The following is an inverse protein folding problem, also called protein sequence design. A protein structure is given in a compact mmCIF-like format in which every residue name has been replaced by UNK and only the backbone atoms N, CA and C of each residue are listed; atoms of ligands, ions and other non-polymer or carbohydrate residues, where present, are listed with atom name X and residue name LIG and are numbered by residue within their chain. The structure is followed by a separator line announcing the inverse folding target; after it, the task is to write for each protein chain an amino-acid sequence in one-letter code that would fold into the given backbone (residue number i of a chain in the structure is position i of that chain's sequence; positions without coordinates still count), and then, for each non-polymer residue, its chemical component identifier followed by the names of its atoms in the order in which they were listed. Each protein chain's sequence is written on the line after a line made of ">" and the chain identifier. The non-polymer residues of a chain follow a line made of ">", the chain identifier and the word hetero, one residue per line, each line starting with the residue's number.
data_IF_808772764846
#
_entry.id   IF_808772764846
#
_cell.length_a   1.000
_cell.length_b   1.000
_cell.length_c   1.000
_cell.angle_alpha   90.00
_cell.angle_beta   90.00
_cell.angle_gamma   90.00
#
_symmetry.space_group_name_H-M   'P 1'
#
loop_
_entity.id
_entity.type
_entity.pdbx_description
1 polymer ?
#
# COMPACT_ATOMS: atom_id res chain seq x y z
N UNK A 1 -8.39 -44.17 -36.76
CA UNK A 1 -7.30 -45.29 -35.32
C UNK A 1 -8.24 -44.55 -34.14
N UNK A 2 -9.13 -45.58 -33.64
CA UNK A 2 -9.89 -45.44 -32.09
C UNK A 2 -9.06 -45.32 -31.28
N UNK A 3 -8.43 -44.89 -29.85
CA UNK A 3 -7.79 -44.68 -29.15
C UNK A 3 -8.79 -45.58 -27.84
N UNK A 4 -7.83 -46.93 -27.70
CA UNK A 4 -8.82 -47.26 -25.77
C UNK A 4 -9.32 -46.87 -25.52
N UNK A 5 -10.10 -46.91 -24.43
CA UNK A 5 -11.01 -46.20 -23.15
C UNK A 5 -10.01 -45.84 -22.61
N UNK A 6 -8.80 -46.71 -22.42
CA UNK A 6 -7.96 -46.44 -21.24
C UNK A 6 -6.76 -45.78 -22.03
N UNK A 7 -6.61 -45.25 -23.29
CA UNK A 7 -5.71 -44.66 -23.97
C UNK A 7 -6.81 -43.23 -23.94
N UNK A 8 -7.79 -43.12 -24.39
CA UNK A 8 -8.64 -41.52 -23.75
C UNK A 8 -8.06 -40.86 -22.63
N UNK A 9 -8.78 -41.37 -21.73
CA UNK A 9 -8.39 -41.31 -19.90
C UNK A 9 -6.97 -40.72 -20.05
N UNK A 10 -6.07 -41.39 -20.34
CA UNK A 10 -4.64 -40.56 -19.54
C UNK A 10 -4.37 -39.52 -20.57
N UNK A 11 -4.59 -39.58 -21.96
CA UNK A 11 -5.04 -37.84 -22.58
C UNK A 11 -6.23 -36.72 -22.26
N UNK A 12 -6.76 -36.90 -21.48
CA UNK A 12 -7.52 -35.88 -20.96
C UNK A 12 -6.53 -35.94 -19.47
N UNK A 13 -6.22 -36.46 -18.76
CA UNK A 13 -5.46 -36.28 -17.75
C UNK A 13 -4.07 -35.32 -17.99
N UNK A 14 -3.62 -35.59 -19.10
CA UNK A 14 -2.61 -34.77 -19.53
C UNK A 14 -2.64 -33.41 -19.97
N UNK A 15 -4.09 -33.53 -20.63
CA UNK A 15 -4.43 -32.50 -21.26
C UNK A 15 -4.80 -30.93 -20.21
N UNK A 16 -5.38 -31.76 -19.08
CA UNK A 16 -5.93 -30.78 -17.80
C UNK A 16 -4.86 -30.53 -17.20
N UNK A 17 -3.73 -31.44 -16.75
CA UNK A 17 -2.84 -31.14 -15.79
C UNK A 17 -1.57 -30.09 -16.88
N UNK A 18 -1.76 -29.80 -18.15
CA UNK A 18 -1.48 -29.08 -18.77
C UNK A 18 -1.86 -27.52 -18.60
N UNK A 19 -3.15 -27.59 -19.17
CA UNK A 19 -4.03 -26.42 -18.48
C UNK A 19 -4.33 -26.29 -17.10
N UNK A 20 -3.92 -26.58 -16.26
CA UNK A 20 -3.77 -26.44 -14.72
C UNK A 20 -2.23 -25.69 -14.71
N UNK A 21 -1.66 -25.99 -15.03
CA UNK A 21 -0.03 -25.70 -15.23
C UNK A 21 -0.15 -24.57 -16.10
N UNK A 22 -0.52 -24.37 -17.17
CA UNK A 22 -0.54 -22.83 -18.10
C UNK A 22 -1.34 -22.16 -17.36
N UNK A 23 -2.38 -22.06 -16.73
CA UNK A 23 -3.43 -21.10 -16.32
C UNK A 23 -2.74 -20.68 -14.65
N UNK A 24 -1.72 -21.70 -14.07
CA UNK A 24 -0.96 -21.31 -12.78
C UNK A 24 -0.16 -20.27 -13.45
N UNK A 25 0.65 -20.77 -14.30
CA UNK A 25 1.96 -20.03 -14.93
C UNK A 25 1.60 -19.30 -15.48
N UNK A 26 0.42 -18.47 -16.19
CA UNK A 26 -0.14 -17.60 -16.63
C UNK A 26 -0.33 -16.59 -15.28
N UNK A 27 -1.04 -16.90 -14.13
CA UNK A 27 -0.99 -16.49 -13.29
C UNK A 27 -0.36 -15.59 -12.61
N UNK A 28 1.46 -16.28 -12.49
CA UNK A 28 2.97 -16.17 -11.83
C UNK A 28 3.14 -15.21 -13.17
N UNK A 29 2.63 -14.90 -14.13
CA UNK A 29 3.10 -13.72 -15.09
C UNK A 29 2.72 -12.62 -15.61
N UNK A 30 1.17 -12.79 -14.70
CA UNK A 30 0.72 -11.47 -13.95
C UNK A 30 0.80 -10.52 -12.81
N UNK A 31 2.12 -11.57 -12.33
CA UNK A 31 3.13 -10.50 -11.39
C UNK A 31 4.44 -10.66 -11.26
N UNK A 32 5.20 -10.64 -12.24
CA UNK A 32 6.58 -11.00 -12.67
C UNK A 32 7.49 -9.82 -11.58
N UNK A 33 7.78 -10.86 -10.37
CA UNK A 33 8.11 -11.10 -9.68
C UNK A 33 9.85 -10.51 -10.73
N UNK A 34 10.37 -10.01 -11.39
CA UNK A 34 11.81 -9.58 -11.34
C UNK A 34 11.93 -8.77 -11.93
N UNK A 35 13.13 -7.53 -11.54
CA UNK A 35 14.12 -6.77 -12.20
C UNK A 35 13.51 -6.57 -13.07
N UNK A 36 13.20 -5.19 -13.21
CA UNK A 36 13.74 -3.99 -14.56
C UNK A 36 12.68 -3.88 -15.96
N UNK A 37 11.31 -3.41 -16.02
CA UNK A 37 11.27 -2.62 -17.08
C UNK A 37 9.88 -1.82 -16.53
N UNK A 38 10.27 -0.58 -17.07
CA UNK A 38 8.58 0.23 -17.02
C UNK A 38 7.64 -0.03 -16.96
N UNK A 39 6.87 -1.12 -16.49
CA UNK A 39 5.25 -1.17 -16.27
C UNK A 39 5.21 -0.06 -14.99
N UNK A 40 4.18 0.58 -14.82
CA UNK A 40 3.53 1.27 -13.71
C UNK A 40 3.29 -0.15 -12.62
N UNK A 41 3.81 -0.93 -11.95
CA UNK A 41 3.61 -1.88 -10.93
C UNK A 41 2.32 -1.14 -9.99
N UNK A 42 1.73 -1.43 -9.87
CA UNK A 42 0.91 -1.45 -8.75
C UNK A 42 1.50 -2.08 -7.62
N UNK A 43 1.82 -1.21 -6.20
CA UNK A 43 2.55 -1.21 -5.11
C UNK A 43 1.68 -0.81 -4.16
N UNK A 44 1.51 -1.57 -3.26
CA UNK A 44 1.04 -1.62 -1.68
C UNK A 44 2.02 -0.20 -0.72
N UNK A 45 1.49 0.12 -0.32
CA UNK A 45 2.11 1.11 0.35
C UNK A 45 2.48 0.96 1.57
N UNK A 46 2.00 0.29 2.11
CA UNK A 46 2.63 -0.84 3.45
C UNK A 46 2.97 -2.25 3.01
N UNK A 47 3.71 -2.55 3.79
CA UNK A 47 4.37 -4.27 3.46
C UNK A 47 2.82 -5.62 3.80
N UNK A 48 2.73 -6.22 3.30
CA UNK A 48 1.66 -7.23 3.20
C UNK A 48 0.82 -7.91 4.49
N UNK A 49 0.07 -8.24 4.47
CA UNK A 49 -0.50 -8.12 5.52
C UNK A 49 0.37 -7.21 7.40
N UNK A 50 0.25 -6.43 7.27
CA UNK A 50 1.24 -5.09 8.08
C UNK A 50 0.22 -5.02 9.23
N UNK A 51 0.29 -4.87 10.34
CA UNK A 51 -0.78 -4.26 11.39
C UNK A 51 0.05 -3.27 11.78
N UNK A 52 -0.51 -2.14 11.80
CA UNK A 52 -0.46 -0.43 12.02
C UNK A 52 -0.39 -0.47 14.12
N UNK A 53 0.63 0.09 14.21
CA UNK A 53 0.58 0.33 15.62
C UNK A 53 0.49 1.48 16.27
N UNK A 54 1.09 2.45 15.53
CA UNK A 54 1.52 4.13 15.34
C UNK A 54 1.16 4.50 14.43
N UNK A 55 1.13 5.82 14.15
CA UNK A 55 0.41 6.95 13.04
C UNK A 55 0.58 7.66 13.35
N UNK A 56 2.13 8.85 12.88
CA UNK A 56 2.30 9.87 12.92
C UNK A 56 2.32 10.96 12.00
N UNK A 57 1.64 11.90 11.96
CA UNK A 57 1.31 12.91 10.87
C UNK A 57 1.69 14.41 11.46
N UNK A 58 3.10 14.71 11.16
CA UNK A 58 3.67 15.97 10.96
C UNK A 58 3.09 16.98 10.28
N UNK A 59 2.22 18.01 9.70
CA UNK A 59 2.07 18.59 9.22
C UNK A 59 2.87 19.90 9.38
N UNK A 60 3.38 20.58 10.44
CA UNK A 60 4.36 21.89 10.68
C UNK A 60 4.83 21.24 11.80
N UNK A 61 6.08 22.07 12.23
CA UNK A 61 6.34 22.13 13.76
C UNK A 61 5.68 22.39 14.79
N UNK A 62 4.55 23.10 14.51
CA UNK A 62 3.64 23.21 15.79
C UNK A 62 2.24 22.54 15.51
N UNK A 63 2.42 21.24 15.05
CA UNK A 63 0.85 20.85 13.93
C UNK A 63 1.54 19.50 14.18
N UNK A 64 0.65 19.02 14.88
CA UNK A 64 0.96 17.00 14.67
C UNK A 64 -0.35 16.25 15.37
N UNK A 65 -0.74 15.48 14.08
CA UNK A 65 -1.62 14.36 14.89
C UNK A 65 -0.71 12.58 14.90
N UNK A 66 -0.99 12.42 16.34
CA UNK A 66 -0.59 11.36 16.85
C UNK A 66 -1.31 10.08 17.28
N UNK A 67 -1.48 8.76 15.97
CA UNK A 67 -2.54 7.65 16.59
C UNK A 67 -1.83 6.66 17.03
N UNK A 68 -2.61 5.99 18.21
CA UNK A 68 -1.76 4.74 18.78
C UNK A 68 -2.86 3.77 19.05
N UNK A 69 -2.51 2.67 19.22
CA UNK A 69 -2.99 1.69 19.37
C UNK A 69 -2.79 0.89 21.02
N UNK A 70 -4.33 1.60 21.67
CA UNK A 70 -3.65 1.48 23.11
C UNK A 70 -4.93 -0.36 23.50
N UNK A 71 -3.86 -1.43 23.50
CA UNK A 71 -4.98 -2.22 23.82
C UNK A 71 -5.66 -2.76 22.68
N UNK A 72 -7.34 -2.56 22.70
CA UNK A 72 -8.19 -3.17 21.75
C UNK A 72 -8.78 -1.85 20.88
N UNK A 73 -8.55 -0.63 21.31
CA UNK A 73 -8.87 1.06 21.09
C UNK A 73 -7.99 1.31 20.40
N UNK A 74 -8.56 2.82 19.23
CA UNK A 74 -7.44 3.51 19.36
C UNK A 74 -7.48 5.20 20.02
N UNK A 75 -6.00 5.44 20.32
CA UNK A 75 -6.26 6.31 21.04
C UNK A 75 -6.05 7.97 20.11
N UNK A 76 -6.54 9.17 19.82
CA UNK A 76 -5.48 10.09 18.88
C UNK A 76 -5.90 11.42 19.77
N UNK A 77 -3.90 11.85 19.89
CA UNK A 77 -3.37 12.88 20.32
C UNK A 77 -3.36 13.71 19.37
N UNK A 78 -3.77 15.04 19.58
CA UNK A 78 -3.55 16.27 18.44
C UNK A 78 -2.35 17.40 19.13
N UNK A 79 -1.73 18.09 18.52
CA UNK A 79 -0.76 19.26 18.58
C UNK A 79 -1.21 19.85 17.66
N UNK A 80 -2.08 21.56 18.35
CA UNK A 80 -1.92 22.60 17.17
C UNK A 80 -3.36 22.40 16.39
N UNK A 81 -3.78 21.39 16.47
CA UNK A 81 -5.26 21.72 15.65
C UNK A 81 -6.26 20.66 16.57
N UNK A 82 -7.76 21.16 16.47
CA UNK A 82 -8.91 20.74 17.14
C UNK A 82 -9.22 19.52 16.01
N UNK A 83 -8.44 18.32 16.17
CA UNK A 83 -9.29 17.54 15.58
C UNK A 83 -9.80 16.21 16.61
N UNK A 84 -11.56 16.09 16.11
CA UNK A 84 -12.56 15.01 16.76
C UNK A 84 -12.25 13.75 16.15
N UNK A 85 -11.70 12.30 16.15
CA UNK A 85 -12.42 11.45 15.43
C UNK A 85 -12.92 10.72 16.17
N UNK A 86 -14.03 9.66 15.40
CA UNK A 86 -14.35 8.94 16.38
C UNK A 86 -13.64 7.59 16.32
N UNK A 87 -13.53 6.79 17.13
CA UNK A 87 -12.93 5.39 16.96
C UNK A 87 -13.23 4.52 15.78
N UNK A 88 -14.12 4.71 15.32
CA UNK A 88 -14.73 3.79 14.23
C UNK A 88 -13.87 4.25 12.64
N UNK A 89 -13.74 6.00 13.06
CA UNK A 89 -13.05 7.10 11.71
C UNK A 89 -11.91 6.53 11.73
N UNK A 90 -11.13 6.51 12.69
CA UNK A 90 -9.85 5.84 13.18
C UNK A 90 -9.57 4.75 12.52
N UNK A 91 -10.30 3.65 12.71
CA UNK A 91 -9.94 2.26 12.43
C UNK A 91 -10.34 2.32 10.89
N UNK A 92 -11.43 3.03 10.36
CA UNK A 92 -11.18 3.12 8.59
C UNK A 92 -10.08 3.92 8.07
N UNK A 93 -9.35 4.89 9.06
CA UNK A 93 -8.28 5.59 8.15
C UNK A 93 -7.03 4.55 8.49
N UNK A 94 -6.89 3.65 9.50
CA UNK A 94 -5.73 2.87 9.35
C UNK A 94 -6.23 1.73 8.30
N UNK A 95 -7.15 1.02 8.69
CA UNK A 95 -7.53 0.01 7.57
C UNK A 95 -7.33 0.68 5.69
N UNK A 96 -7.78 1.65 5.55
CA UNK A 96 -7.38 2.27 4.70
C UNK A 96 -5.73 2.73 3.73
N UNK A 97 -5.23 2.81 4.84
CA UNK A 97 -3.97 2.83 4.71
C UNK A 97 -3.42 1.06 4.56
N UNK A 98 -3.77 0.52 5.31
CA UNK A 98 -2.88 -1.00 5.08
C UNK A 98 -3.94 -1.63 3.50
N UNK A 99 -4.62 -1.19 3.47
CA UNK A 99 -4.97 -1.50 1.90
C UNK A 99 -4.37 -0.68 0.85
N UNK A 100 -4.20 0.06 0.71
CA UNK A 100 -4.39 1.33 -0.11
C UNK A 100 -2.90 0.95 -1.37
N UNK A 101 -2.72 0.97 -2.23
CA UNK A 101 -1.94 0.93 -3.44
C UNK A 101 -1.54 1.98 -4.25
N UNK A 102 -0.63 1.85 -4.60
CA UNK A 102 -0.49 2.97 -5.85
C UNK A 102 0.23 2.68 -6.98
N UNK A 103 0.48 3.37 -7.86
CA UNK A 103 1.33 3.02 -9.17
C UNK A 103 2.95 3.97 -9.03
N UNK A 104 3.70 2.97 -8.77
CA UNK A 104 5.41 3.40 -8.80
C UNK A 104 5.66 3.72 -9.91
N UNK A 105 6.69 4.89 -9.71
CA UNK A 105 6.77 6.25 -10.60
C UNK A 105 8.54 5.85 -10.99
N UNK A 106 8.66 6.02 -12.14
CA UNK A 106 10.18 5.40 -12.22
C UNK A 106 10.92 6.25 -12.36
N UNK A 107 10.29 7.77 -12.11
CA UNK A 107 11.53 9.01 -12.15
C UNK A 107 11.15 9.58 -11.08
N UNK A 108 12.61 9.73 -10.67
CA UNK A 108 12.81 10.73 -9.59
C UNK A 108 12.47 12.35 -9.19
N UNK A 109 11.19 12.23 -8.60
CA UNK A 109 10.56 13.23 -8.62
C UNK A 109 11.22 14.70 -7.71
N UNK A 110 11.24 15.28 -8.48
CA UNK A 110 12.36 16.84 -7.80
C UNK A 110 10.74 17.78 -7.33
N UNK A 111 10.54 17.20 -5.70
CA UNK A 111 9.64 18.17 -4.97
C UNK A 111 10.57 18.99 -3.86
N UNK A 112 9.81 20.40 -3.86
CA UNK A 112 9.89 21.24 -2.84
C UNK A 112 9.91 20.19 -1.09
N UNK A 113 10.82 20.24 -0.78
CA UNK A 113 10.58 19.51 0.74
C UNK A 113 9.46 19.91 1.57
N UNK A 114 9.39 21.28 1.81
CA UNK A 114 8.87 22.17 2.30
C UNK A 114 6.96 22.02 2.29
N UNK A 115 6.60 21.60 1.22
CA UNK A 115 5.42 21.18 0.58
C UNK A 115 5.13 19.50 1.24
N UNK A 116 6.10 19.14 1.91
CA UNK A 116 5.76 17.98 2.26
C UNK A 116 4.97 17.51 3.69
N UNK A 117 4.20 16.68 3.43
CA UNK A 117 3.97 16.08 5.02
C UNK A 117 4.85 14.76 5.86
N UNK A 118 5.26 14.83 6.49
CA UNK A 118 6.07 13.71 7.38
C UNK A 118 4.89 12.79 7.59
N UNK A 119 5.05 11.50 7.74
CA UNK A 119 4.27 10.43 7.86
C UNK A 119 5.29 9.41 9.04
N UNK A 120 4.94 8.90 9.61
CA UNK A 120 5.80 7.84 10.54
C UNK A 120 4.97 7.11 11.16
N UNK A 121 5.05 5.38 10.53
CA UNK A 121 3.98 4.79 10.58
C UNK A 121 4.92 3.36 11.01
N UNK A 122 4.22 3.17 12.34
CA UNK A 122 4.82 1.97 12.91
C UNK A 122 4.22 0.23 12.75
N UNK A 123 4.90 -0.54 12.35
CA UNK A 123 3.85 -1.62 12.11
C UNK A 123 4.73 -2.53 13.27
N UNK A 124 3.59 -3.93 13.48
CA UNK A 124 3.87 -4.84 14.32
C UNK A 124 5.08 -5.79 13.91
N UNK A 125 5.96 -5.93 14.63
CA UNK A 125 6.74 -7.12 13.68
C UNK A 125 8.19 -6.43 12.78
N UNK A 126 7.66 -5.14 12.87
CA UNK A 126 8.88 -4.38 11.77
C UNK A 126 9.17 -3.62 13.21
N UNK A 127 11.03 -3.55 13.23
CA UNK A 127 11.52 -2.67 14.02
C UNK A 127 11.84 -1.50 13.76
N UNK A 128 11.32 -1.26 12.75
CA UNK A 128 11.85 0.27 12.21
C UNK A 128 10.86 0.83 11.85
N UNK A 129 10.64 2.15 12.01
CA UNK A 129 9.51 2.93 11.29
C UNK A 129 9.84 3.23 10.48
N UNK A 130 8.27 3.07 9.83
CA UNK A 130 8.33 3.01 8.00
C UNK A 130 8.39 5.30 8.13
N UNK A 131 8.65 5.91 7.36
CA UNK A 131 8.95 7.40 6.89
C UNK A 131 8.67 7.65 5.79
N UNK A 132 7.32 8.06 5.62
CA UNK A 132 6.86 8.43 4.23
C UNK A 132 6.96 10.37 4.18
N UNK A 133 7.02 10.37 2.48
CA UNK A 133 6.83 11.84 2.68
C UNK A 133 5.60 12.31 1.52
N UNK A 134 4.38 12.85 2.15
CA UNK A 134 3.44 12.81 1.20
C UNK A 134 3.15 14.00 0.77
N UNK A 135 2.82 14.27 -0.54
CA UNK A 135 3.01 15.45 -1.87
C UNK A 135 1.35 15.49 -2.15
N UNK A 136 0.62 16.16 -2.05
CA UNK A 136 -0.66 16.26 -2.06
C UNK A 136 -0.42 17.53 -3.36
N UNK A 137 -1.05 16.82 -4.75
CA UNK A 137 -1.31 16.98 -6.07
C UNK A 137 -2.29 17.60 -6.08
N UNK A 138 -2.80 18.48 -7.28
CA UNK A 138 -4.81 18.56 -7.79
C UNK A 138 -5.30 17.52 -8.04
N UNK A 139 -4.71 16.28 -8.80
CA UNK A 139 -5.39 15.25 -9.20
C UNK A 139 -4.74 13.59 -8.39
N UNK A 140 -3.69 14.01 -7.84
CA UNK A 140 -2.94 12.89 -7.54
C UNK A 140 -2.39 13.18 -5.84
N UNK A 141 -1.97 11.80 -5.24
CA UNK A 141 -0.98 12.33 -3.88
C UNK A 141 0.14 11.84 -4.12
N UNK A 142 1.51 12.37 -4.12
CA UNK A 142 2.83 11.06 -4.21
C UNK A 142 2.69 11.18 -3.27
N UNK A 143 3.50 9.79 -3.02
CA UNK A 143 4.07 9.04 -1.45
C UNK A 143 5.10 8.40 -1.82
N UNK A 144 6.54 9.11 -1.06
CA UNK A 144 7.77 8.58 -1.27
C UNK A 144 7.79 8.09 -0.06
N UNK A 145 8.38 6.85 -0.01
CA UNK A 145 9.09 5.99 0.99
C UNK A 145 10.51 6.13 1.23
N UNK A 146 10.70 6.51 2.30
CA UNK A 146 12.27 7.00 2.63
C UNK A 146 12.95 5.74 2.95
N UNK A 147 12.58 4.56 3.29
CA UNK A 147 13.42 3.55 3.62
C UNK A 147 13.68 2.75 2.58
N UNK A 148 12.63 2.66 1.28
CA UNK A 148 12.95 1.93 0.34
C UNK A 148 13.08 2.91 -1.30
N UNK A 149 13.32 4.42 -1.19
CA UNK A 149 13.51 5.23 -2.19
C UNK A 149 12.64 5.10 -3.35
N UNK A 150 10.99 4.63 -3.19
CA UNK A 150 10.33 4.56 -4.34
C UNK A 150 9.13 5.54 -4.05
N UNK A 151 9.21 6.13 -5.24
CA UNK A 151 7.88 7.36 -5.58
C UNK A 151 6.43 6.42 -5.60
N UNK A 152 5.23 6.68 -4.77
CA UNK A 152 4.12 5.68 -5.69
C UNK A 152 2.97 6.88 -5.43
N UNK A 153 2.43 7.28 -7.07
CA UNK A 153 1.16 7.74 -6.75
C UNK A 153 -0.19 7.08 -7.01
N UNK A 154 -1.26 7.87 -5.95
CA UNK A 154 -2.14 7.22 -5.88
C UNK A 154 -3.53 8.58 -6.10
N UNK A 155 -4.92 8.50 -7.18
CA UNK A 155 -5.78 9.38 -7.08
C UNK A 155 -6.28 10.65 -5.96
N UNK A 156 -6.27 11.05 -6.29
CA UNK A 156 -6.86 12.27 -5.74
C UNK A 156 -8.30 11.75 -4.47
N UNK A 157 -9.14 10.81 -4.95
CA UNK A 157 -9.68 10.49 -4.61
C UNK A 157 -9.54 9.63 -3.30
N UNK A 158 -8.49 8.75 -3.55
CA UNK A 158 -7.87 8.32 -2.30
C UNK A 158 -7.31 8.91 -1.30
N UNK A 159 -6.82 9.79 -1.86
CA UNK A 159 -6.14 10.28 -0.50
C UNK A 159 -6.76 11.09 1.00
N UNK A 160 -8.17 11.41 0.17
CA UNK A 160 -9.08 11.88 1.43
C UNK A 160 -9.50 10.73 2.07
N UNK A 161 -9.11 9.22 1.75
CA UNK A 161 -9.34 8.54 3.11
C UNK A 161 -7.75 7.96 3.67
N UNK A 162 -6.49 8.97 3.18
CA UNK A 162 -5.33 8.61 4.13
C UNK A 162 -4.72 9.82 4.80
N UNK A 163 -5.64 11.12 4.45
CA UNK A 163 -5.59 12.23 5.29
C UNK A 163 -6.67 12.55 6.21
N UNK A 164 -6.49 12.36 7.62
CA UNK A 164 -7.91 13.11 8.11
C UNK A 164 -7.74 14.82 8.13
N UNK A 165 -6.89 15.59 7.35
CA UNK A 165 -6.74 16.89 7.79
C UNK A 165 -6.71 17.44 6.24
N UNK A 166 -7.64 17.83 5.68
CA UNK A 166 -7.99 18.23 4.34
C UNK A 166 -8.85 19.52 4.72
#
# INVERSE_FOLDING_TARGET
>A
MKLSRTGWNNVIIFSVMIIIIMINATNEKLFPEEAGQHSSAEQKILPEHSVVLTLSILVSEKTSLHFARVGRSWQLTSKGLAVNLTEQQIEQLMFSWQQSSGLVQADDVVIDQSLATELHIALAGVEQTLVYWLYPLKDQLLIYNQSSGIWISLPAALSKQLLPIQ
#
